data_IF_301753794833
#
_entry.id   IF_301753794833
#
_cell.length_a   1.000
_cell.length_b   1.000
_cell.length_c   1.000
_cell.angle_alpha   90.00
_cell.angle_beta   90.00
_cell.angle_gamma   90.00
#
_symmetry.space_group_name_H-M   'P 1'
#
loop_
_entity.id
_entity.type
_entity.pdbx_description
1 polymer ?
#
# COMPACT_ATOMS: atom_id res chain seq x y z
N UNK A 1 14.31 4.24 -8.73
CA UNK A 1 14.72 4.73 -10.42
C UNK A 1 13.74 3.99 -10.99
N UNK A 2 12.95 4.60 -12.66
CA UNK A 2 11.84 3.88 -13.28
C UNK A 2 12.75 3.65 -14.50
N UNK A 3 11.93 2.86 -15.63
CA UNK A 3 11.88 2.67 -16.78
C UNK A 3 12.40 3.68 -17.38
N UNK A 4 13.08 4.23 -18.75
CA UNK A 4 13.18 4.98 -19.07
C UNK A 4 12.56 4.53 -20.59
N UNK A 5 12.18 5.80 -21.36
CA UNK A 5 11.58 5.04 -22.90
C UNK A 5 13.41 4.71 -23.33
N UNK A 6 13.57 4.67 -23.29
CA UNK A 6 15.31 4.72 -24.28
C UNK A 6 16.08 3.37 -24.15
N UNK A 7 15.43 3.01 -23.12
CA UNK A 7 16.08 1.59 -22.28
C UNK A 7 16.94 2.08 -20.88
N UNK A 8 17.30 2.68 -20.83
CA UNK A 8 18.38 3.24 -19.41
C UNK A 8 17.61 3.52 -18.55
N UNK A 9 17.68 3.22 -17.22
CA UNK A 9 16.77 3.39 -15.74
C UNK A 9 17.19 5.02 -15.51
N UNK A 10 16.10 5.72 -15.45
CA UNK A 10 16.27 7.44 -15.10
C UNK A 10 15.82 7.14 -13.35
N UNK A 11 16.89 8.21 -12.70
CA UNK A 11 16.55 8.17 -11.67
C UNK A 11 15.39 9.75 -11.71
N UNK A 12 14.39 9.16 -10.37
CA UNK A 12 13.35 10.35 -10.12
C UNK A 12 14.31 10.78 -8.86
N UNK A 13 14.43 12.44 -8.46
CA UNK A 13 14.82 12.77 -6.99
C UNK A 13 13.83 13.33 -6.72
N UNK A 14 13.37 12.94 -5.60
CA UNK A 14 12.16 13.45 -4.93
C UNK A 14 12.50 14.02 -3.81
N UNK A 15 12.20 15.49 -3.81
CA UNK A 15 12.61 16.61 -2.56
C UNK A 15 11.64 16.26 -1.25
N UNK A 16 12.80 16.52 -0.08
CA UNK A 16 11.89 16.01 1.38
C UNK A 16 10.64 16.74 1.59
N UNK A 17 10.87 17.96 0.75
CA UNK A 17 9.37 19.03 1.10
C UNK A 17 7.95 18.36 0.18
N UNK A 18 8.33 17.88 -0.83
CA UNK A 18 7.77 16.82 -1.72
C UNK A 18 6.86 15.85 -0.85
N UNK A 19 8.04 14.99 -0.72
CA UNK A 19 7.33 13.65 0.44
C UNK A 19 6.73 13.88 1.53
N UNK A 20 7.53 15.22 2.17
CA UNK A 20 6.98 15.29 3.38
C UNK A 20 5.08 15.92 3.02
N UNK A 21 5.14 17.03 2.49
CA UNK A 21 3.92 17.55 2.23
C UNK A 21 2.79 16.35 1.57
N UNK A 22 3.52 15.55 0.72
CA UNK A 22 2.49 14.42 0.20
C UNK A 22 1.91 13.77 1.81
N UNK A 23 3.07 13.18 2.12
CA UNK A 23 2.74 12.79 3.55
C UNK A 23 1.76 13.14 4.44
N UNK A 24 1.95 14.22 4.54
CA UNK A 24 0.95 14.91 5.40
C UNK A 24 -0.57 14.65 4.83
N UNK A 25 -0.64 14.99 3.53
CA UNK A 25 -1.91 15.20 3.32
C UNK A 25 -2.61 13.66 2.65
N UNK A 26 -1.84 13.44 1.90
CA UNK A 26 -2.82 11.83 1.88
C UNK A 26 -2.82 10.66 2.85
N UNK A 27 -2.16 10.94 3.94
CA UNK A 27 -2.29 10.12 4.88
C UNK A 27 -3.76 10.02 5.65
N UNK A 28 -4.08 11.06 5.82
CA UNK A 28 -6.25 11.65 6.22
C UNK A 28 -6.96 11.06 4.91
N UNK A 29 -6.46 11.31 4.05
CA UNK A 29 -7.45 10.41 2.93
C UNK A 29 -7.68 8.94 2.75
N UNK A 30 -6.23 8.40 2.67
CA UNK A 30 -6.16 7.17 3.02
C UNK A 30 -6.85 6.41 4.30
N UNK A 31 -7.23 7.17 4.94
CA UNK A 31 -7.52 6.51 6.53
C UNK A 31 -6.72 6.21 7.62
N UNK A 32 -5.60 6.81 7.54
CA UNK A 32 -4.32 6.15 8.21
C UNK A 32 -3.99 7.42 9.30
N UNK A 33 -3.97 6.60 10.72
CA UNK A 33 -4.61 7.17 11.66
C UNK A 33 -3.42 6.66 12.65
N UNK A 34 -3.45 6.82 14.23
CA UNK A 34 -2.43 6.47 15.01
C UNK A 34 -2.30 5.18 15.68
N UNK A 35 -3.69 4.61 14.86
CA UNK A 35 -4.15 2.92 15.76
C UNK A 35 -4.03 2.66 14.51
N UNK A 36 -3.72 2.72 13.04
CA UNK A 36 -3.22 2.02 11.92
C UNK A 36 -2.49 1.45 12.21
N UNK A 37 -2.91 -0.05 11.73
CA UNK A 37 -1.33 -0.88 11.48
C UNK A 37 -0.93 -1.49 9.71
N UNK A 38 0.09 -0.48 9.35
CA UNK A 38 0.04 -0.80 7.80
C UNK A 38 0.80 -1.83 7.74
N UNK A 39 0.48 -2.73 6.30
CA UNK A 39 1.21 -3.79 5.76
C UNK A 39 2.67 -2.71 5.01
N UNK A 40 3.64 -3.28 4.99
CA UNK A 40 5.03 -3.02 3.91
C UNK A 40 5.01 -3.89 3.31
N UNK A 41 4.83 -3.83 2.19
CA UNK A 41 4.02 -4.47 1.14
C UNK A 41 4.76 -4.38 -0.03
N UNK A 42 5.50 -3.05 -0.64
CA UNK A 42 5.94 -2.68 -1.74
C UNK A 42 7.45 -3.13 -1.26
N UNK A 43 8.34 -3.43 -2.49
CA UNK A 43 9.41 -3.77 -2.80
C UNK A 43 10.32 -2.16 -2.45
N UNK A 44 11.52 -1.73 -1.43
CA UNK A 44 11.71 -0.74 -1.18
C UNK A 44 12.79 0.20 -2.80
N UNK A 45 12.53 -0.74 -3.77
CA UNK A 45 12.46 -0.15 -5.10
C UNK A 45 11.77 0.27 -5.81
N UNK A 46 10.00 0.23 -5.46
CA UNK A 46 9.13 1.17 -5.51
C UNK A 46 8.76 2.24 -4.31
N UNK A 47 8.24 3.56 -5.09
CA UNK A 47 7.65 4.45 -4.41
C UNK A 47 6.92 4.57 -3.71
N UNK A 48 5.97 3.12 -3.63
CA UNK A 48 4.56 2.63 -2.82
C UNK A 48 5.56 2.94 -1.44
N UNK A 49 6.60 2.21 -1.15
CA UNK A 49 7.51 2.06 -0.03
C UNK A 49 7.44 3.30 1.21
N UNK A 50 7.59 4.33 0.26
CA UNK A 50 7.36 5.81 0.88
C UNK A 50 5.86 6.18 1.69
N UNK A 51 5.21 5.81 0.79
CA UNK A 51 3.73 5.78 1.28
C UNK A 51 3.54 4.65 2.55
N UNK A 52 3.58 3.85 2.41
CA UNK A 52 3.71 2.69 3.60
C UNK A 52 4.26 2.88 4.62
N UNK A 53 5.03 3.56 4.82
CA UNK A 53 6.28 3.39 5.49
C UNK A 53 6.42 5.13 6.12
N UNK A 54 6.80 5.97 5.92
CA UNK A 54 6.83 7.36 5.96
C UNK A 54 5.54 8.30 6.59
N UNK A 55 4.21 8.03 5.32
CA UNK A 55 3.52 8.06 5.62
C UNK A 55 2.92 8.04 7.40
N UNK A 56 2.97 5.88 7.74
CA UNK A 56 2.87 5.56 8.76
C UNK A 56 3.59 6.36 10.04
N UNK A 57 4.74 6.23 9.89
CA UNK A 57 4.80 6.80 11.07
C UNK A 57 4.90 8.16 11.12
N UNK A 58 4.57 9.65 9.96
CA UNK A 58 4.68 10.51 9.94
C UNK A 58 2.89 10.72 10.72
N UNK A 59 1.86 9.60 10.85
CA UNK A 59 0.83 9.70 11.27
C UNK A 59 0.90 8.96 13.18
N UNK A 60 1.92 8.84 13.31
CA UNK A 60 2.12 7.84 14.50
C UNK A 60 1.42 6.48 14.49
N UNK A 61 1.50 5.90 13.32
CA UNK A 61 1.34 4.71 13.06
C UNK A 61 2.04 3.57 13.22
N UNK A 62 1.92 2.02 13.21
CA UNK A 62 2.77 1.12 13.28
C UNK A 62 3.40 0.57 11.83
N UNK A 63 4.16 0.17 11.88
CA UNK A 63 4.60 -0.06 10.09
C UNK A 63 4.57 -1.80 10.78
N UNK A 64 3.80 -2.61 9.73
CA UNK A 64 4.24 -4.17 9.65
C UNK A 64 4.74 -4.82 8.57
N UNK A 65 6.00 -4.85 9.02
CA UNK A 65 7.24 -5.30 8.04
C UNK A 65 7.28 -6.74 8.07
N UNK A 66 6.85 -7.47 6.87
CA UNK A 66 6.77 -9.10 6.87
C UNK A 66 7.96 -9.33 6.29
N UNK A 67 8.57 -10.64 6.56
CA UNK A 67 9.43 -11.38 6.21
C UNK A 67 9.13 -11.94 4.56
N UNK A 68 10.28 -11.97 3.56
CA UNK A 68 10.07 -12.45 2.03
C UNK A 68 9.34 -13.68 1.73
N UNK A 69 9.41 -14.65 2.28
CA UNK A 69 8.30 -15.64 2.53
C UNK A 69 7.09 -15.17 2.63
N UNK A 70 7.14 -14.86 4.52
CA UNK A 70 5.59 -14.35 4.74
C UNK A 70 4.94 -13.52 3.79
N UNK A 71 5.58 -12.67 3.27
CA UNK A 71 4.93 -11.54 1.72
C UNK A 71 4.59 -12.37 0.65
N UNK A 72 5.41 -13.27 0.30
CA UNK A 72 5.56 -13.49 -1.05
C UNK A 72 4.08 -14.64 -0.45
N UNK A 73 4.33 -15.80 0.03
CA UNK A 73 3.77 -17.14 0.15
C UNK A 73 2.62 -17.20 0.98
N UNK A 74 2.35 -16.46 2.06
CA UNK A 74 1.47 -16.43 3.40
C UNK A 74 0.73 -14.98 3.93
N UNK A 75 0.90 -14.22 2.73
CA UNK A 75 0.08 -13.01 2.90
C UNK A 75 -1.31 -12.83 4.09
N UNK A 76 -2.03 -13.86 3.48
CA UNK A 76 -3.26 -13.73 5.00
C UNK A 76 -3.07 -14.18 5.70
N UNK A 77 -2.07 -14.73 5.97
CA UNK A 77 -2.04 -15.27 7.61
C UNK A 77 -1.02 -14.46 7.89
N UNK A 78 -0.37 -13.32 7.28
CA UNK A 78 0.70 -12.45 8.27
C UNK A 78 -0.22 -11.06 8.06
N UNK A 79 -1.06 -10.61 7.01
CA UNK A 79 -2.00 -9.80 7.47
C UNK A 79 -2.61 -9.89 8.99
N UNK A 80 -3.23 -11.17 9.27
CA UNK A 80 -3.92 -11.52 10.41
C UNK A 80 -2.87 -11.77 11.65
N UNK A 81 -2.43 -12.43 10.98
CA UNK A 81 -0.98 -12.45 12.86
C UNK A 81 -0.15 -11.23 12.99
N UNK A 82 -0.14 -10.23 12.29
CA UNK A 82 0.52 -8.90 12.51
C UNK A 82 -0.81 -7.92 13.23
N UNK A 83 -2.36 -8.60 12.68
CA UNK A 83 -3.27 -7.50 13.06
C UNK A 83 -3.57 -6.29 11.88
N UNK A 84 -2.73 -6.42 10.17
CA UNK A 84 -2.66 -5.26 9.61
C UNK A 84 -4.55 -4.90 9.83
N UNK A 85 -4.30 -3.16 9.41
CA UNK A 85 -5.57 -3.20 9.65
C UNK A 85 -5.54 -1.81 8.09
N UNK A 86 -4.55 -1.87 7.54
CA UNK A 86 -4.13 -1.12 6.25
C UNK A 86 -2.94 -1.49 5.60
N UNK A 87 -4.07 -1.68 3.91
CA UNK A 87 -2.53 -2.31 2.84
C UNK A 87 -2.75 -1.28 1.78
N UNK A 88 -1.87 -1.35 1.34
CA UNK A 88 -1.98 -0.80 -0.34
C UNK A 88 -1.28 -2.03 -1.31
N UNK A 89 -1.72 -2.24 -2.24
CA UNK A 89 -1.54 -3.45 -3.18
C UNK A 89 -2.06 -3.32 -4.82
N UNK A 90 -1.58 -4.33 -5.30
CA UNK A 90 -1.80 -3.83 -6.97
C UNK A 90 -3.30 -5.23 -6.92
N UNK A 91 -3.94 -4.14 -8.19
CA UNK A 91 -5.10 -5.12 -8.37
C UNK A 91 -4.86 -6.56 -8.63
N UNK A 92 -3.90 -6.88 -9.41
CA UNK A 92 -3.69 -8.64 -9.36
C UNK A 92 -3.13 -9.12 -8.15
N UNK A 93 -2.22 -8.52 -6.79
CA UNK A 93 -2.22 -8.67 -5.97
C UNK A 93 -3.59 -9.24 -4.90
N UNK A 94 -4.44 -8.12 -5.13
CA UNK A 94 -5.54 -8.39 -4.34
C UNK A 94 -6.52 -9.05 -4.61
N UNK A 95 -6.31 -9.46 -5.91
CA UNK A 95 -7.39 -10.52 -6.79
C UNK A 95 -7.45 -11.85 -6.45
N UNK A 96 -5.97 -12.12 -6.02
CA UNK A 96 -5.50 -13.66 -5.39
C UNK A 96 -6.38 -14.10 -4.05
N UNK A 97 -6.41 -12.85 -3.35
CA UNK A 97 -6.62 -12.81 -1.99
C UNK A 97 -8.07 -13.12 -1.67
N UNK A 98 -8.45 -14.07 -0.72
CA UNK A 98 -10.03 -14.17 -0.13
C UNK A 98 -10.54 -13.09 0.68
N UNK A 99 -11.08 -12.13 0.52
CA UNK A 99 -11.39 -10.94 1.57
C UNK A 99 -11.77 -11.53 3.39
N UNK A 100 -12.81 -12.83 2.89
CA UNK A 100 -13.31 -13.57 3.85
C UNK A 100 -12.14 -14.36 5.02
N UNK A 101 -11.30 -14.45 4.54
CA UNK A 101 -10.22 -14.86 5.37
C UNK A 101 -9.15 -14.27 6.21
N UNK A 102 -9.75 -12.38 5.68
CA UNK A 102 -8.93 -10.85 6.47
C UNK A 102 -9.68 -10.85 7.42
N UNK A 103 -8.97 -10.59 8.63
CA UNK A 103 -10.12 -10.20 9.44
C UNK A 103 -9.79 -8.79 9.87
N UNK A 104 -8.41 -8.76 9.90
CA UNK A 104 -8.09 -7.60 10.83
C UNK A 104 -8.10 -6.06 10.06
N UNK A 105 -7.94 -6.26 8.44
CA UNK A 105 -8.24 -5.30 7.53
C UNK A 105 -9.28 -4.40 8.01
N UNK A 106 -9.21 -3.15 7.34
CA UNK A 106 -9.99 -2.04 7.59
C UNK A 106 -9.89 -0.69 6.28
N UNK A 107 -8.97 -0.80 5.56
CA UNK A 107 -8.77 0.06 4.35
C UNK A 107 -7.70 -1.07 3.33
N UNK A 108 -7.93 -0.88 2.34
CA UNK A 108 -7.27 -1.39 1.72
C UNK A 108 -7.28 -0.11 0.21
N UNK A 109 -6.22 0.24 -0.14
CA UNK A 109 -5.88 1.16 -1.43
C UNK A 109 -5.34 0.29 -2.59
N UNK A 110 -5.94 0.47 -3.43
CA UNK A 110 -5.57 -0.24 -5.12
C UNK A 110 -4.58 0.51 -5.60
N UNK A 111 -3.81 0.29 -5.88
CA UNK A 111 -3.00 1.10 -6.89
C UNK A 111 -1.62 0.73 -7.67
N UNK A 112 -0.91 1.60 -8.68
CA UNK A 112 0.38 0.97 -9.80
C UNK A 112 -0.22 -0.04 -10.69
N UNK A 113 -1.76 -0.02 -10.89
CA UNK A 113 -2.27 -1.04 -12.29
C UNK A 113 -4.15 -0.10 -12.43
N UNK A 114 -4.39 -0.58 -13.30
CA UNK A 114 -6.20 -0.03 -13.46
C UNK A 114 -6.72 -0.88 -12.56
N UNK A 115 -7.58 0.00 -11.74
CA UNK A 115 -8.74 -0.67 -10.65
C UNK A 115 -9.64 -0.95 -12.08
N UNK A 116 -10.68 -2.32 -11.91
CA UNK A 116 -11.64 -2.42 -12.20
C UNK A 116 -12.85 -2.77 -11.95
N UNK A 117 -13.74 -2.36 -12.12
CA UNK A 117 -15.29 -2.54 -11.14
C UNK A 117 -14.91 -4.23 -10.43
N UNK A 118 -14.80 -5.15 -11.02
CA UNK A 118 -14.66 -6.70 -10.29
C UNK A 118 -13.49 -6.22 -9.45
N UNK A 119 -12.79 -5.75 -9.27
CA UNK A 119 -11.55 -5.27 -8.25
C UNK A 119 -12.43 -4.69 -7.19
N UNK A 120 -13.34 -4.08 -6.91
CA UNK A 120 -14.06 -3.43 -5.98
C UNK A 120 -15.27 -4.63 -5.88
N UNK A 121 -15.90 -4.81 -6.62
CA UNK A 121 -17.18 -5.84 -6.25
C UNK A 121 -16.37 -7.13 -5.44
N UNK A 122 -14.92 -7.51 -5.76
CA UNK A 122 -14.64 -8.67 -4.56
C UNK A 122 -14.36 -8.10 -3.00
N UNK A 123 -13.84 -6.82 -2.82
CA UNK A 123 -13.83 -5.96 -1.69
C UNK A 123 -14.72 -4.72 -0.96
N UNK A 124 -15.79 -4.59 -1.81
CA UNK A 124 -16.77 -4.24 -1.75
C UNK A 124 -18.14 -4.11 0.02
N UNK A 125 -17.93 -3.85 1.05
CA UNK A 125 -18.69 -3.80 1.84
C UNK A 125 -18.33 -4.56 3.14
N UNK A 126 -16.69 -5.08 2.72
CA UNK A 126 -15.55 -5.71 3.56
C UNK A 126 -14.68 -4.31 4.26
N UNK A 127 -14.23 -3.77 3.39
CA UNK A 127 -13.23 -2.93 3.62
C UNK A 127 -13.60 -1.08 3.04
N UNK A 128 -13.01 -0.17 3.51
CA UNK A 128 -12.79 0.54 3.18
C UNK A 128 -12.04 1.01 1.82
N UNK A 129 -12.09 0.73 0.16
CA UNK A 129 -11.61 0.80 -0.57
C UNK A 129 -11.19 2.04 -1.15
N UNK A 130 -9.94 2.17 -1.41
CA UNK A 130 -9.82 3.63 -1.85
C UNK A 130 -8.90 3.17 -3.73
N UNK A 131 -9.13 3.92 -4.39
CA UNK A 131 -8.19 3.92 -5.51
C UNK A 131 -7.27 4.91 -5.57
N UNK A 132 -5.64 4.72 -5.42
CA UNK A 132 -4.68 5.47 -5.40
C UNK A 132 -3.98 5.85 -7.10
N UNK A 133 -3.54 7.04 -7.17
CA UNK A 133 -3.09 6.32 -8.59
C UNK A 133 -1.96 8.18 -8.07
N UNK A 134 -0.61 8.05 -8.66
CA UNK A 134 0.15 8.90 -8.67
C UNK A 134 1.41 8.00 -9.81
N UNK A 135 2.06 8.86 -10.77
CA UNK A 135 3.19 8.34 -11.11
C UNK A 135 4.56 8.65 -10.11
N UNK A 136 5.40 8.27 -10.87
CA UNK A 136 6.47 8.32 -9.06
C UNK A 136 7.14 9.53 -9.29
N UNK A 137 7.67 10.59 -10.43
CA UNK A 137 7.51 11.55 -10.36
C UNK A 137 6.53 13.18 -9.80
#
# INVERSE_FOLDING_TARGET
FTSGSTGVPKGVQLEHKAVSTSCLHQGPALGITKNTRALQFGAYTFDTCILEIITSLLHGACVCIPSESQRRDNLIETINTMKVTWALLTPAVARILDPRKIVSLRTLALGGEKVNASDCDIWSGRVQLVNAYGPTE
#
